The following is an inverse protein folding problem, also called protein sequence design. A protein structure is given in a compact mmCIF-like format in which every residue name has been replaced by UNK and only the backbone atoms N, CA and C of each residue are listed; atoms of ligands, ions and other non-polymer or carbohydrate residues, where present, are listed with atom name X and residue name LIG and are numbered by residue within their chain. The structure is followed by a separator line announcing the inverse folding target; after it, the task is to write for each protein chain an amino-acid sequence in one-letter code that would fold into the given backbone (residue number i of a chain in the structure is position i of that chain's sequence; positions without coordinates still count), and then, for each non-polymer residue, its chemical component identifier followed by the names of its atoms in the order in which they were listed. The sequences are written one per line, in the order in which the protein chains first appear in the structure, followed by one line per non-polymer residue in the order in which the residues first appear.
data_IF_355225087144
#
_entry.id   IF_355225087144
#
_cell.length_a   1.000
_cell.length_b   1.000
_cell.length_c   1.000
_cell.angle_alpha   90.00
_cell.angle_beta   90.00
_cell.angle_gamma   90.00
#
_symmetry.space_group_name_H-M   'P 1'
#
loop_
_entity.id
_entity.type
_entity.pdbx_description
1 polymer ?
#
# COMPACT_ATOMS: atom_id res chain seq x y z
N UNK A 1 -1.02 31.81 -4.70
CA UNK A 1 -1.41 30.61 -4.24
C UNK A 1 -0.34 30.06 -3.48
N UNK A 2 -0.76 29.25 -2.11
CA UNK A 2 -0.02 28.19 -1.17
C UNK A 2 0.60 26.95 -2.01
N UNK A 3 1.96 27.14 -1.84
CA UNK A 3 2.67 26.19 -2.49
C UNK A 3 2.45 24.63 -1.88
N UNK A 4 1.83 23.97 -3.15
CA UNK A 4 1.93 22.30 -2.23
C UNK A 4 3.37 21.25 -2.47
N UNK A 5 3.45 21.11 -0.80
CA UNK A 5 4.60 20.86 -0.76
C UNK A 5 4.42 18.99 0.03
N UNK A 6 4.82 18.18 -0.39
CA UNK A 6 4.99 16.75 0.05
C UNK A 6 5.76 16.20 0.61
N UNK A 7 6.07 16.11 1.73
CA UNK A 7 7.12 15.54 2.33
C UNK A 7 6.82 13.70 2.95
N UNK A 8 7.69 12.86 2.24
CA UNK A 8 7.88 11.66 2.23
C UNK A 8 9.01 10.97 3.60
N UNK A 9 8.73 10.68 5.00
CA UNK A 9 9.20 10.21 5.56
C UNK A 9 9.98 8.31 5.39
N UNK A 10 10.87 7.98 5.35
CA UNK A 10 11.75 6.64 4.72
C UNK A 10 11.34 6.44 3.57
N UNK A 11 13.00 6.17 3.45
CA UNK A 11 13.27 5.47 2.26
C UNK A 11 13.54 3.82 2.01
N UNK A 12 12.66 3.52 1.92
CA UNK A 12 11.95 1.86 2.05
C UNK A 12 11.96 1.34 1.12
N UNK A 13 11.28 0.17 0.84
CA UNK A 13 10.53 -0.86 -0.34
C UNK A 13 9.46 0.45 -0.80
N UNK A 14 8.70 0.89 -0.11
CA UNK A 14 7.73 2.17 -0.56
C UNK A 14 7.94 3.43 -0.81
N UNK A 15 8.86 3.87 0.27
CA UNK A 15 8.97 5.18 0.10
C UNK A 15 10.03 5.94 -1.07
N UNK A 16 10.94 5.07 -1.23
CA UNK A 16 11.99 5.36 -2.63
C UNK A 16 11.03 5.36 -3.86
N UNK A 17 10.71 4.35 -4.09
CA UNK A 17 9.41 4.55 -5.39
C UNK A 17 8.44 5.78 -5.10
N UNK A 18 8.22 5.45 -4.11
CA UNK A 18 6.97 7.25 -4.37
C UNK A 18 7.57 8.33 -4.18
N UNK A 19 8.73 8.62 -3.91
CA UNK A 19 9.47 9.98 -3.84
C UNK A 19 10.00 10.17 -5.15
N UNK A 20 10.55 9.22 -6.05
CA UNK A 20 10.65 8.59 -7.26
C UNK A 20 9.39 8.96 -8.57
N UNK A 21 8.55 8.57 -8.18
CA UNK A 21 6.85 9.00 -8.58
C UNK A 21 6.21 10.08 -8.50
N UNK A 22 6.59 11.12 -7.16
CA UNK A 22 5.94 12.10 -7.08
C UNK A 22 7.00 13.30 -7.58
N UNK A 23 8.21 12.93 -7.94
CA UNK A 23 8.86 14.12 -8.98
C UNK A 23 8.52 13.82 -10.37
N UNK A 24 8.53 12.63 -11.05
CA UNK A 24 7.64 12.48 -12.27
C UNK A 24 7.17 12.93 -12.16
N UNK A 25 5.53 12.75 -11.73
CA UNK A 25 4.10 13.08 -11.94
C UNK A 25 3.92 14.65 -11.29
N UNK A 26 4.99 15.16 -10.26
CA UNK A 26 4.34 16.70 -9.98
C UNK A 26 3.92 17.59 -10.80
N UNK A 27 4.05 17.67 -12.01
CA UNK A 27 3.38 18.93 -12.47
C UNK A 27 1.59 17.92 -13.04
N UNK A 28 1.33 16.85 -13.56
CA UNK A 28 -0.15 16.42 -13.46
C UNK A 28 -0.38 16.02 -11.82
N UNK A 29 -0.11 16.33 -11.04
CA UNK A 29 -0.68 16.25 -9.67
C UNK A 29 -0.24 17.59 -8.84
N UNK A 30 0.26 18.44 -9.44
CA UNK A 30 -0.07 19.95 -9.43
C UNK A 30 0.58 20.08 -7.62
N UNK A 31 1.99 19.35 -7.81
CA UNK A 31 2.77 19.29 -6.21
C UNK A 31 3.75 20.89 -6.84
N UNK A 32 4.57 21.60 -6.16
CA UNK A 32 5.31 22.62 -6.04
C UNK A 32 7.00 21.90 -5.81
N UNK A 33 6.61 20.81 -4.83
CA UNK A 33 7.94 20.50 -4.29
C UNK A 33 7.82 18.97 -3.68
N UNK A 34 8.74 18.24 -3.73
CA UNK A 34 8.73 17.11 -3.10
C UNK A 34 10.30 17.03 -2.45
N UNK A 35 9.71 16.61 -0.93
CA UNK A 35 10.82 16.34 0.18
C UNK A 35 10.89 15.62 0.65
N UNK A 36 12.24 14.72 1.04
CA UNK A 36 11.71 13.10 1.83
C UNK A 36 13.23 13.14 2.69
N UNK A 37 12.63 12.16 4.14
CA UNK A 37 13.26 12.35 5.15
C UNK A 37 14.21 10.85 4.98
N UNK A 38 15.41 11.15 5.15
CA UNK A 38 16.64 9.76 5.80
C UNK A 38 16.88 10.08 7.25
N UNK A 39 17.01 8.95 7.61
CA UNK A 39 17.06 8.73 9.38
C UNK A 39 18.83 8.34 9.29
N UNK A 40 19.26 7.55 8.61
CA UNK A 40 20.66 7.34 8.82
C UNK A 40 21.50 7.20 7.68
N UNK A 41 22.76 8.09 8.03
CA UNK A 41 23.68 8.40 6.87
C UNK A 41 24.56 6.81 6.73
N UNK A 42 23.72 6.11 5.65
CA UNK A 42 24.34 5.05 5.65
C UNK A 42 25.41 5.09 4.08
N UNK A 43 26.68 4.84 3.75
CA UNK A 43 27.66 5.05 2.55
C UNK A 43 26.63 3.81 1.48
N UNK A 44 26.34 2.65 2.06
CA UNK A 44 25.30 2.08 1.17
C UNK A 44 24.64 2.77 0.30
N UNK A 45 23.64 3.73 1.28
CA UNK A 45 22.47 4.22 0.63
C UNK A 45 22.53 5.73 -0.26
N UNK A 46 23.92 5.96 0.02
CA UNK A 46 24.11 7.43 -0.65
C UNK A 46 24.21 7.57 -2.55
N UNK A 47 24.12 6.11 -3.39
CA UNK A 47 23.66 6.29 -4.83
C UNK A 47 22.22 6.25 -4.91
N UNK A 48 21.46 5.79 -3.73
CA UNK A 48 20.21 5.74 -4.35
C UNK A 48 19.52 7.54 -3.93
N UNK A 49 20.43 7.98 -2.57
CA UNK A 49 19.81 8.86 -2.20
C UNK A 49 19.99 10.43 -3.00
N UNK A 50 21.42 10.42 -3.99
CA UNK A 50 21.91 11.03 -4.90
C UNK A 50 20.75 11.08 -5.81
N UNK A 51 20.26 9.50 -6.30
CA UNK A 51 19.36 9.55 -7.41
C UNK A 51 18.29 10.28 -7.23
N UNK A 52 17.76 10.01 -6.54
CA UNK A 52 16.13 10.79 -6.03
C UNK A 52 16.63 12.51 -5.85
N UNK A 53 17.79 12.95 -5.45
CA UNK A 53 17.91 14.12 -5.40
C UNK A 53 17.99 14.56 -6.97
N UNK A 54 18.43 14.01 -7.50
CA UNK A 54 18.95 14.40 -9.09
C UNK A 54 17.42 14.30 -10.03
N UNK A 55 16.66 13.49 -9.23
CA UNK A 55 15.33 13.83 -9.89
C UNK A 55 14.40 14.91 -9.08
N UNK A 56 15.13 15.77 -8.54
CA UNK A 56 14.61 17.02 -7.66
C UNK A 56 13.96 17.10 -6.56
N UNK A 57 13.88 15.73 -5.88
CA UNK A 57 13.78 15.40 -4.28
C UNK A 57 14.96 15.94 -3.61
N UNK A 58 13.76 16.90 -2.27
CA UNK A 58 15.20 17.65 -1.38
C UNK A 58 14.89 17.26 0.03
N UNK A 59 16.31 16.42 0.32
CA UNK A 59 16.67 15.42 1.28
C UNK A 59 16.72 16.28 3.07
N UNK A 60 15.61 16.06 3.80
CA UNK A 60 15.75 16.40 4.66
C UNK A 60 16.74 15.36 5.95
N UNK A 61 16.85 15.89 6.64
CA UNK A 61 17.58 14.86 7.97
C UNK A 61 17.08 15.68 9.62
N UNK A 62 17.16 14.70 10.89
CA UNK A 62 17.57 15.21 12.16
C UNK A 62 19.17 16.30 11.99
N UNK A 63 18.60 17.50 12.95
CA UNK A 63 19.56 18.35 12.95
C UNK A 63 21.07 18.17 13.76
N UNK A 64 21.08 17.06 14.32
CA UNK A 64 21.78 15.80 14.67
C UNK A 64 22.55 15.34 13.83
N UNK A 65 22.03 15.21 12.83
CA UNK A 65 22.53 13.73 11.45
C UNK A 65 23.52 14.96 10.42
N UNK A 66 23.09 16.12 10.76
CA UNK A 66 23.20 17.01 9.24
C UNK A 66 25.17 16.87 8.56
N UNK A 67 25.77 16.61 9.88
CA UNK A 67 27.16 16.81 9.54
C UNK A 67 27.48 15.56 9.01
N UNK A 68 27.04 14.41 9.61
CA UNK A 68 27.43 12.73 9.09
C UNK A 68 26.71 12.42 8.06
N UNK A 69 25.69 13.16 7.68
CA UNK A 69 25.36 13.42 5.79
C UNK A 69 26.29 13.65 5.45
N UNK A 70 26.96 14.88 5.64
CA UNK A 70 28.12 15.64 4.39
C UNK A 70 28.92 14.75 4.89
N UNK A 71 29.72 14.36 5.82
CA UNK A 71 30.97 13.41 5.69
C UNK A 71 30.76 11.97 4.50
N UNK A 72 29.47 12.01 3.74
CA UNK A 72 29.36 10.68 3.08
C UNK A 72 28.74 11.40 1.59
N UNK A 73 28.97 12.60 1.99
CA UNK A 73 29.03 13.75 0.19
C UNK A 73 27.28 13.47 0.30
N UNK A 74 26.61 13.93 0.88
CA UNK A 74 24.88 14.24 0.68
C UNK A 74 25.04 15.44 1.44
N UNK A 75 24.37 16.51 0.53
CA UNK A 75 24.14 17.47 1.26
C UNK A 75 22.28 17.76 1.74
N UNK A 76 22.25 18.21 2.63
CA UNK A 76 20.63 17.99 3.39
C UNK A 76 19.95 19.22 3.03
N UNK A 77 19.17 19.56 2.60
CA UNK A 77 18.97 21.15 2.41
C UNK A 77 17.77 21.67 3.62
N UNK A 78 17.27 20.98 4.54
CA UNK A 78 17.18 20.86 5.70
C UNK A 78 16.71 19.85 6.70
N UNK A 79 16.05 20.52 7.94
CA UNK A 79 15.62 19.75 8.87
C UNK A 79 14.27 19.06 8.77
N UNK A 80 14.15 17.65 9.68
CA UNK A 80 13.05 17.17 9.55
C UNK A 80 12.37 17.72 9.80
N UNK A 81 12.75 18.96 11.35
CA UNK A 81 11.06 20.03 11.34
C UNK A 81 10.75 20.85 10.47
N UNK A 82 11.87 21.64 9.68
CA UNK A 82 11.50 22.28 8.72
C UNK A 82 11.02 21.77 7.70
N UNK A 83 11.10 20.81 7.38
CA UNK A 83 10.71 20.13 6.40
C UNK A 83 8.69 19.54 6.46
N UNK A 84 8.68 19.16 7.54
CA UNK A 84 7.57 18.44 7.79
C UNK A 84 6.33 20.36 8.28
N UNK A 85 7.17 20.96 9.03
CA UNK A 85 6.34 22.25 9.26
C UNK A 85 5.73 23.13 8.08
N UNK A 86 6.90 23.06 6.80
CA UNK A 86 6.42 23.41 6.01
C UNK A 86 5.42 22.69 4.83
N UNK A 87 5.13 21.41 4.88
CA UNK A 87 4.52 20.92 4.20
C UNK A 87 2.93 20.64 4.05
N UNK A 88 2.59 20.59 3.08
CA UNK A 88 0.89 20.48 2.29
C UNK A 88 0.33 19.47 3.48
N UNK A 89 1.65 17.80 2.70
CA UNK A 89 0.89 16.84 2.60
C UNK A 89 2.31 15.98 3.66
N UNK A 90 2.06 15.08 4.59
CA UNK A 90 2.98 14.22 4.86
C UNK A 90 2.94 12.67 4.89
N UNK A 91 3.92 11.77 4.19
CA UNK A 91 3.27 11.06 3.94
C UNK A 91 4.38 9.74 4.55
N UNK A 92 4.16 9.10 5.76
CA UNK A 92 5.44 8.16 6.35
C UNK A 92 4.73 6.83 5.56
N UNK A 93 6.86 6.20 5.27
CA UNK A 93 6.70 5.02 5.06
C UNK A 93 8.01 4.39 5.83
N UNK A 94 7.80 4.90 6.99
CA UNK A 94 8.32 3.80 8.24
C UNK A 94 7.95 2.36 8.12
N UNK A 95 9.15 1.80 9.07
CA UNK A 95 8.63 0.45 9.56
C UNK A 95 7.49 0.64 10.47
N UNK A 96 6.43 -0.61 10.62
CA UNK A 96 5.52 -0.75 11.29
C UNK A 96 6.25 -0.24 13.02
N UNK A 97 5.30 0.60 13.79
CA UNK A 97 5.15 1.12 14.74
C UNK A 97 6.02 2.79 14.84
N UNK A 98 6.92 3.12 13.85
CA UNK A 98 7.46 4.50 13.94
C UNK A 98 6.35 5.45 13.53
N UNK A 99 5.32 5.31 12.73
CA UNK A 99 4.28 6.25 12.35
C UNK A 99 3.74 6.43 13.39
N UNK A 100 3.28 6.17 14.28
CA UNK A 100 3.05 6.22 15.86
C UNK A 100 3.46 6.67 16.68
N UNK A 101 5.21 6.87 16.70
CA UNK A 101 6.06 7.11 17.44
C UNK A 101 5.79 9.15 16.61
N UNK A 102 6.84 8.92 15.39
CA UNK A 102 6.53 10.08 14.20
C UNK A 102 5.10 11.09 14.86
N UNK A 103 4.05 10.19 14.84
CA UNK A 103 2.82 11.15 14.83
C UNK A 103 3.14 11.78 16.10
N UNK A 104 3.15 11.32 17.46
CA UNK A 104 3.26 11.70 18.67
C UNK A 104 4.51 12.47 19.12
N UNK A 105 5.48 12.49 18.52
CA UNK A 105 6.68 12.94 18.63
C UNK A 105 6.57 14.25 17.57
N UNK A 106 5.91 14.32 16.23
CA UNK A 106 6.50 15.56 15.52
C UNK A 106 5.05 15.61 15.16
N UNK A 107 4.05 14.93 14.36
CA UNK A 107 3.09 15.17 13.35
C UNK A 107 2.26 16.23 13.96
N UNK A 108 1.32 15.87 15.29
CA UNK A 108 0.16 16.51 15.96
C UNK A 108 0.99 17.83 16.11
N UNK A 109 2.32 18.24 16.99
CA UNK A 109 2.62 20.07 16.89
C UNK A 109 2.20 20.45 15.14
N UNK A 110 2.37 20.00 14.50
CA UNK A 110 1.97 21.09 13.27
C UNK A 110 0.46 20.32 12.44
N UNK A 111 0.13 19.81 13.21
CA UNK A 111 -1.68 19.39 13.04
C UNK A 111 -2.19 20.63 12.07
N UNK A 112 -1.65 22.50 12.69
CA UNK A 112 -2.47 23.48 12.18
C UNK A 112 -2.22 23.69 10.88
N UNK A 113 -0.71 23.36 10.89
CA UNK A 113 -0.20 23.88 9.18
C UNK A 113 -0.26 22.65 8.26
N UNK A 114 -0.32 21.35 8.63
CA UNK A 114 -0.12 20.61 8.05
C UNK A 114 -1.41 19.64 7.20
N UNK A 115 -1.79 19.55 6.05
CA UNK A 115 -3.45 19.51 5.40
C UNK A 115 -3.70 17.91 5.97
N UNK A 116 -2.35 16.96 5.73
CA UNK A 116 -2.15 15.47 5.94
C UNK A 116 -1.87 14.81 6.11
N UNK A 117 -1.61 14.21 7.05
CA UNK A 117 -0.64 12.81 7.28
C UNK A 117 -1.13 11.22 7.03
N UNK A 118 -0.90 11.01 6.09
CA UNK A 118 -0.56 9.81 5.77
C UNK A 118 0.18 8.12 6.23
N UNK A 119 -0.22 7.51 7.19
CA UNK A 119 0.93 6.26 7.30
C UNK A 119 0.54 5.31 6.09
N UNK A 120 1.06 4.39 5.84
CA UNK A 120 1.45 3.31 4.98
C UNK A 120 1.59 1.55 6.28
N UNK A 121 0.51 1.08 5.48
CA UNK A 121 0.89 -0.54 5.83
C UNK A 121 -0.19 -0.97 6.91
N UNK A 122 0.94 -1.25 8.13
CA UNK A 122 0.21 -2.05 9.60
C UNK A 122 0.60 -0.92 10.75
N UNK A 123 0.32 0.71 10.19
CA UNK A 123 0.20 1.52 11.63
C UNK A 123 -0.96 1.71 11.72
N UNK A 124 -1.72 0.32 12.12
CA UNK A 124 -3.19 0.03 12.75
C UNK A 124 -3.74 1.54 14.36
N UNK A 125 -4.61 2.12 13.57
CA UNK A 125 -5.07 3.54 14.32
C UNK A 125 -4.08 4.97 14.49
N UNK A 126 -3.55 5.06 13.58
CA UNK A 126 -2.70 6.21 12.90
C UNK A 126 -3.94 7.35 12.68
N UNK A 127 -4.75 6.10 12.09
CA UNK A 127 -5.91 7.35 11.13
C UNK A 127 -7.03 6.70 11.19
N UNK A 128 -7.91 7.09 10.18
CA UNK A 128 -9.26 6.60 9.13
C UNK A 128 -8.65 5.96 8.49
N UNK A 129 -9.12 3.95 8.12
CA UNK A 129 -8.56 3.53 7.34
C UNK A 129 -8.62 4.09 5.64
N UNK A 130 -8.27 4.01 4.76
CA UNK A 130 -8.19 4.16 3.51
C UNK A 130 -7.66 3.44 2.59
N UNK A 131 -8.21 3.36 1.77
CA UNK A 131 -8.14 2.67 0.28
C UNK A 131 -8.63 3.36 -1.01
N UNK A 132 -7.67 3.93 -2.10
CA UNK A 132 -8.34 4.67 -3.16
C UNK A 132 -9.37 4.00 -4.00
N UNK A 133 -10.49 4.50 -4.19
CA UNK A 133 -11.59 3.95 -5.00
C UNK A 133 -12.24 2.78 -4.75
N UNK A 134 -12.80 2.98 -2.85
CA UNK A 134 -13.52 1.95 -2.04
C UNK A 134 -13.60 3.21 -1.37
N UNK A 135 -13.36 4.00 -0.45
CA UNK A 135 -14.06 4.41 0.47
C UNK A 135 -13.63 5.94 0.23
N UNK A 136 -13.31 6.32 -0.73
CA UNK A 136 -12.64 8.48 -1.21
C UNK A 136 -14.03 8.98 -0.63
N UNK A 137 -15.20 8.59 -1.25
CA UNK A 137 -16.25 9.23 -0.52
C UNK A 137 -17.12 9.53 1.07
N UNK A 138 -16.29 8.84 1.88
CA UNK A 138 -16.25 9.31 3.40
C UNK A 138 -15.18 10.31 3.77
N UNK A 139 -13.85 9.91 3.05
CA UNK A 139 -13.12 11.12 3.34
C UNK A 139 -13.23 12.62 3.29
N UNK A 140 -13.23 13.47 4.47
CA UNK A 140 -13.88 14.69 4.59
C UNK A 140 -12.75 15.53 4.64
N UNK A 141 -12.63 16.52 4.69
CA UNK A 141 -11.55 17.69 5.53
C UNK A 141 -11.69 17.56 7.05
N UNK A 142 -12.23 16.60 7.86
CA UNK A 142 -11.31 16.58 9.35
C UNK A 142 -10.58 15.37 9.47
N UNK A 143 -10.56 13.97 8.23
CA UNK A 143 -9.80 13.30 8.57
C UNK A 143 -8.06 13.63 8.30
N UNK A 144 -7.33 14.56 9.22
CA UNK A 144 -6.28 14.77 8.79
C UNK A 144 -5.37 13.76 9.01
N UNK A 145 -5.72 12.68 9.68
CA UNK A 145 -4.94 11.10 10.08
C UNK A 145 -5.25 10.14 9.24
N UNK A 146 -4.80 9.63 8.15
CA UNK A 146 -4.91 8.27 7.05
C UNK A 146 -3.92 7.34 7.37
N UNK A 147 -4.88 6.19 7.83
CA UNK A 147 -3.96 4.59 7.20
C UNK A 147 -4.41 4.35 5.63
N UNK A 148 -3.54 4.18 5.19
CA UNK A 148 -3.38 3.68 3.80
C UNK A 148 -3.19 2.23 4.51
N UNK A 149 -4.14 1.28 3.82
CA UNK A 149 -4.29 0.01 4.56
C UNK A 149 -3.26 -0.98 3.29
N UNK A 150 -2.64 -2.35 3.99
CA UNK A 150 -1.89 -2.86 3.63
C UNK A 150 -1.82 -3.31 2.00
N UNK A 151 -1.17 -4.17 1.44
CA UNK A 151 -0.92 -4.88 0.00
C UNK A 151 -1.99 -5.64 -0.01
N UNK A 152 -2.21 -6.78 1.07
CA UNK A 152 -2.55 -7.67 0.68
C UNK A 152 -4.38 -7.39 1.05
N UNK A 153 -4.37 -6.33 2.35
CA UNK A 153 -5.82 -5.41 2.51
C UNK A 153 -6.32 -4.77 1.34
N UNK A 154 -5.66 -4.57 0.41
CA UNK A 154 -6.06 -3.41 -0.78
C UNK A 154 -6.82 -4.44 -1.50
N UNK A 155 -6.35 -5.47 -1.84
CA UNK A 155 -6.25 -6.84 -2.69
C UNK A 155 -7.24 -7.53 -2.20
N UNK A 156 -7.36 -7.54 -1.12
CA UNK A 156 -9.09 -7.92 -0.78
C UNK A 156 -10.14 -7.19 -0.78
N UNK A 157 -9.80 -5.91 -0.35
CA UNK A 157 -11.03 -4.41 -0.59
C UNK A 157 -11.07 -4.38 -2.06
N UNK A 158 -10.38 -4.64 -3.14
CA UNK A 158 -10.74 -3.96 -4.26
C UNK A 158 -11.55 -5.41 -4.81
N UNK A 159 -11.12 -6.02 -4.42
CA UNK A 159 -11.99 -7.52 -5.16
C UNK A 159 -13.32 -7.49 -4.32
N UNK A 160 -13.39 -7.36 -3.23
CA UNK A 160 -15.00 -7.01 -2.53
C UNK A 160 -15.33 -6.63 -3.24
N UNK A 161 -15.19 -5.31 -3.09
CA UNK A 161 -15.50 -3.72 -3.86
C UNK A 161 -16.35 -4.31 -5.31
N UNK A 162 -15.58 -4.43 -6.23
CA UNK A 162 -15.68 -4.97 -7.64
C UNK A 162 -16.27 -5.92 -8.12
N UNK A 163 -16.71 -7.10 -7.03
CA UNK A 163 -17.07 -8.36 -7.36
C UNK A 163 -18.76 -8.15 -6.81
N UNK A 164 -18.34 -7.98 -5.52
CA UNK A 164 -19.62 -8.10 -5.34
C UNK A 164 -20.62 -6.32 -4.47
N UNK A 165 -19.74 -5.59 -4.19
CA UNK A 165 -20.30 -4.54 -3.87
C UNK A 165 -20.43 -3.46 -5.05
N UNK A 166 -20.12 -3.43 -6.18
CA UNK A 166 -20.69 -3.02 -7.61
C UNK A 166 -21.59 -3.12 -8.10
N UNK A 167 -22.44 -4.43 -8.01
CA UNK A 167 -23.85 -5.02 -7.90
C UNK A 167 -24.74 -4.19 -6.83
N UNK A 168 -24.38 -4.74 -5.67
CA UNK A 168 -25.26 -3.91 -4.88
C UNK A 168 -24.50 -4.49 -3.12
N UNK A 169 -24.77 -3.35 -2.11
CA UNK A 169 -23.87 -3.24 -1.13
C UNK A 169 -24.31 -4.45 -0.04
N UNK A 170 -25.30 -5.25 -0.15
CA UNK A 170 -25.17 -6.10 0.05
C UNK A 170 -25.48 -8.00 -0.47
N UNK A 171 -24.39 -7.91 -1.58
CA UNK A 171 -24.71 -9.25 -2.68
C UNK A 171 -23.69 -9.51 -1.69
N UNK A 172 -22.42 -9.36 -1.04
CA UNK A 172 -21.39 -10.27 -0.35
C UNK A 172 -22.59 -10.99 0.70
N UNK A 173 -21.92 -12.52 0.30
CA UNK A 173 -22.71 -13.27 1.68
C UNK A 173 -21.35 -13.85 3.10
N UNK A 174 -20.15 -13.91 2.56
CA UNK A 174 -18.80 -14.16 2.85
C UNK A 174 -17.59 -14.31 1.45
N UNK A 175 -16.96 -13.73 2.44
CA UNK A 175 -15.43 -13.74 1.80
C UNK A 175 -14.23 -14.17 1.93
N UNK A 176 -14.11 -15.52 1.83
CA UNK A 176 -12.53 -15.99 2.09
C UNK A 176 -11.34 -15.93 1.44
N UNK A 177 -9.97 -15.77 2.34
CA UNK A 177 -9.03 -15.40 1.76
C UNK A 177 -7.91 -16.39 2.31
N UNK A 178 -7.36 -17.00 1.42
CA UNK A 178 -5.53 -17.23 1.79
C UNK A 178 -4.71 -16.30 1.10
N UNK A 179 -4.08 -15.67 1.89
CA UNK A 179 -2.69 -14.96 1.84
C UNK A 179 -1.10 -15.83 1.67
N UNK A 180 -0.75 -15.96 0.55
CA UNK A 180 0.47 -16.78 0.32
C UNK A 180 1.57 -15.64 0.41
N UNK A 181 2.19 -15.04 0.95
CA UNK A 181 3.03 -14.01 1.43
C UNK A 181 4.41 -14.69 1.12
N UNK A 182 5.27 -14.04 0.54
CA UNK A 182 6.90 -13.61 -0.20
C UNK A 182 7.45 -13.60 1.46
N UNK A 183 8.65 -13.99 1.28
CA UNK A 183 9.87 -14.25 2.24
C UNK A 183 9.67 -12.86 3.14
N UNK A 184 10.41 -11.76 2.14
CA UNK A 184 11.00 -10.66 3.20
C UNK A 184 10.16 -10.01 1.22
N UNK A 185 10.20 -8.10 1.81
CA UNK A 185 10.13 -7.29 0.87
C UNK A 185 11.22 -7.27 0.19
N UNK A 186 11.25 -6.24 -1.02
CA UNK A 186 12.07 -6.28 -2.19
C UNK A 186 13.41 -5.28 -1.55
N UNK A 187 14.36 -5.89 -1.55
CA UNK A 187 15.42 -4.95 -0.39
C UNK A 187 15.69 -5.37 0.72
N UNK A 188 14.88 -6.28 0.99
CA UNK A 188 15.41 -6.40 2.43
C UNK A 188 15.79 -8.20 2.49
N UNK A 189 16.66 -9.04 3.35
CA UNK A 189 17.41 -10.21 3.30
C UNK A 189 17.38 -10.25 5.18
N UNK A 190 16.68 -9.83 5.77
CA UNK A 190 16.36 -10.10 7.16
C UNK A 190 15.32 -11.58 7.91
N UNK A 191 14.87 -12.02 6.52
CA UNK A 191 14.35 -13.73 7.18
C UNK A 191 14.70 -14.56 5.78
N UNK A 192 14.85 -15.78 6.85
CA UNK A 192 15.66 -17.06 6.26
C UNK A 192 13.94 -18.10 6.35
N UNK A 193 13.25 -18.42 5.56
CA UNK A 193 11.95 -19.50 5.47
C UNK A 193 12.38 -20.66 4.74
N UNK A 194 12.88 -21.75 5.32
CA UNK A 194 12.94 -22.84 4.44
C UNK A 194 12.16 -23.70 3.65
N UNK A 195 10.76 -23.60 4.53
CA UNK A 195 9.14 -24.51 3.85
C UNK A 195 8.64 -22.81 4.41
N UNK A 196 7.29 -23.39 3.82
CA UNK A 196 6.23 -22.87 3.92
C UNK A 196 5.43 -23.19 5.43
N UNK A 197 5.29 -21.54 6.13
CA UNK A 197 4.86 -21.35 7.45
C UNK A 197 3.90 -21.41 7.74
N UNK A 198 2.80 -21.48 8.00
CA UNK A 198 1.70 -20.92 8.37
C UNK A 198 1.89 -19.96 9.45
N UNK A 199 0.84 -18.75 9.35
CA UNK A 199 0.76 -17.39 10.58
C UNK A 199 -0.70 -18.18 11.19
N UNK A 200 -0.59 -17.72 12.66
CA UNK A 200 -1.73 -17.64 13.79
C UNK A 200 -2.51 -17.17 13.19
N UNK A 201 -3.82 -17.35 13.46
CA UNK A 201 -5.25 -16.07 13.59
C UNK A 201 -5.16 -15.72 14.79
N UNK A 202 -4.46 -14.43 14.88
CA UNK A 202 -4.84 -13.40 15.71
C UNK A 202 -6.30 -13.10 16.42
N UNK A 203 -7.03 -13.48 15.01
CA UNK A 203 -8.75 -12.70 15.75
C UNK A 203 -9.31 -13.92 15.09
N UNK A 204 -10.38 -14.22 16.07
CA UNK A 204 -11.40 -15.33 16.49
C UNK A 204 -12.45 -15.62 14.84
N UNK A 205 -12.49 -14.41 14.79
CA UNK A 205 -13.68 -13.92 13.51
C UNK A 205 -13.01 -13.56 12.45
N UNK A 206 -11.91 -12.91 12.11
CA UNK A 206 -11.47 -12.28 10.83
C UNK A 206 -10.12 -13.71 10.66
N UNK A 207 -9.86 -13.88 11.53
CA UNK A 207 -8.33 -14.99 11.12
C UNK A 207 -6.82 -14.05 11.49
N UNK A 208 -6.55 -13.70 10.15
CA UNK A 208 -5.51 -12.51 10.37
C UNK A 208 -5.86 -11.27 10.04
N UNK A 209 -4.92 -10.71 10.04
CA UNK A 209 -4.87 -8.70 10.50
C UNK A 209 -5.67 -8.12 8.96
N UNK A 210 -5.30 -9.23 7.41
CA UNK A 210 -5.86 -9.16 6.18
C UNK A 210 -6.95 -8.47 6.44
N UNK A 211 -7.51 -9.70 6.90
CA UNK A 211 -9.23 -9.81 6.54
C UNK A 211 -9.89 -8.25 7.97
N UNK A 212 -9.16 -8.59 8.62
CA UNK A 212 -9.85 -7.52 9.94
C UNK A 212 -9.41 -6.17 9.35
N UNK A 213 -8.65 -6.22 8.57
CA UNK A 213 -8.36 -4.47 8.43
C UNK A 213 -9.02 -4.47 7.15
N UNK A 214 -9.53 -4.94 6.44
CA UNK A 214 -10.51 -5.07 5.62
C UNK A 214 -11.36 -4.63 5.14
N UNK A 215 -12.52 -5.59 6.78
CA UNK A 215 -13.51 -5.45 7.18
C UNK A 215 -13.45 -3.72 7.89
N UNK A 216 -12.39 -3.59 8.71
CA UNK A 216 -12.28 -2.55 9.51
C UNK A 216 -12.85 -1.02 8.27
N UNK A 217 -12.21 -1.51 7.07
CA UNK A 217 -12.15 -0.25 5.71
C UNK A 217 -12.98 -0.18 5.40
N UNK A 218 -14.16 -1.35 5.38
CA UNK A 218 -15.55 -1.44 5.12
C UNK A 218 -16.31 -0.66 6.01
N UNK A 219 -16.07 -0.76 6.94
CA UNK A 219 -16.70 -0.27 8.50
C UNK A 219 -17.05 1.67 8.24
N UNK A 220 -15.99 1.87 7.39
CA UNK A 220 -15.77 3.25 7.20
C UNK A 220 -17.12 3.56 6.76
N UNK A 221 -17.72 3.17 5.85
CA UNK A 221 -18.67 2.91 5.06
C UNK A 221 -19.57 2.74 5.77
N UNK A 222 -20.26 2.30 6.70
CA UNK A 222 -21.08 1.17 7.02
C UNK A 222 -21.46 -0.11 7.11
N UNK A 223 -20.70 -0.55 6.20
CA UNK A 223 -20.74 -2.13 5.72
C UNK A 223 -20.06 -3.03 7.03
N UNK A 224 -20.63 -3.89 6.97
CA UNK A 224 -20.66 -4.46 7.97
C UNK A 224 -20.15 -6.04 7.40
N UNK A 225 -19.14 -6.82 6.86
CA UNK A 225 -19.23 -7.80 5.85
C UNK A 225 -18.53 -9.28 6.70
N UNK A 226 -18.81 -10.11 6.22
CA UNK A 226 -18.14 -11.38 6.53
C UNK A 226 -16.81 -11.59 5.76
N UNK A 227 -15.92 -11.52 6.58
CA UNK A 227 -14.46 -11.69 5.69
C UNK A 227 -13.84 -12.56 6.65
N UNK A 228 -13.10 -13.22 6.02
CA UNK A 228 -11.92 -14.44 7.03
C UNK A 228 -10.60 -14.41 5.91
N UNK A 229 -9.74 -14.36 6.26
CA UNK A 229 -8.24 -14.50 6.15
C UNK A 229 -7.45 -15.18 6.78
N UNK A 230 -6.76 -16.36 6.13
CA UNK A 230 -5.67 -17.37 6.44
C UNK A 230 -4.24 -16.65 5.53
N UNK A 231 -3.07 -16.95 6.16
CA UNK A 231 -1.56 -16.48 5.64
C UNK A 231 -0.88 -17.18 5.66
N UNK A 232 0.06 -17.85 5.17
CA UNK A 232 1.24 -18.19 5.08
C UNK A 232 2.62 -18.11 4.31
N UNK A 233 3.63 -17.86 4.83
CA UNK A 233 4.92 -17.19 4.67
C UNK A 233 5.44 -18.48 3.70
N UNK A 234 5.91 -18.60 2.80
CA UNK A 234 6.54 -18.72 1.40
C UNK A 234 8.23 -18.60 1.44
N UNK A 235 8.95 -19.53 0.96
CA UNK A 235 10.30 -19.44 0.74
C UNK A 235 10.41 -18.53 -0.87
N UNK A 236 9.57 -18.16 -1.25
CA UNK A 236 9.64 -17.37 -2.94
C UNK A 236 9.92 -16.15 -2.77
N UNK A 237 10.44 -14.89 -3.30
CA UNK A 237 10.59 -13.48 -3.47
C UNK A 237 9.54 -12.95 -3.89
N UNK A 238 8.80 -13.19 -4.64
CA UNK A 238 8.72 -12.05 -5.74
C UNK A 238 7.55 -11.19 -5.24
N UNK A 239 6.48 -11.62 -5.32
CA UNK A 239 4.92 -11.41 -4.98
C UNK A 239 4.34 -12.27 -4.25
N UNK A 240 3.25 -11.43 -3.16
CA UNK A 240 2.19 -12.35 -2.63
C UNK A 240 1.21 -12.72 -3.87
N UNK A 241 0.75 -13.83 -3.00
CA UNK A 241 -0.40 -14.46 -4.05
C UNK A 241 -1.30 -14.88 -3.31
N UNK A 242 -2.86 -14.00 -3.57
CA UNK A 242 -4.13 -14.08 -2.90
C UNK A 242 -4.92 -15.22 -3.65
N UNK A 243 -5.54 -16.56 -2.90
CA UNK A 243 -6.58 -17.40 -3.46
C UNK A 243 -7.75 -16.97 -2.51
N UNK A 244 -8.80 -16.48 -3.40
CA UNK A 244 -10.06 -16.36 -2.44
C UNK A 244 -11.40 -16.87 -3.08
N UNK A 245 -12.07 -17.01 -1.96
CA UNK A 245 -13.76 -17.61 -2.51
C UNK A 245 -14.60 -16.32 -2.36
N UNK A 246 -15.54 -16.05 -2.73
CA UNK A 246 -16.50 -15.25 -2.51
C UNK A 246 -18.06 -15.81 -2.79
N UNK A 247 -18.74 -16.20 -1.49
CA UNK A 247 -20.26 -16.26 -1.60
C UNK A 247 -21.03 -14.75 -1.79
N UNK A 248 -21.75 -15.11 -3.15
CA UNK A 248 -22.65 -14.12 -3.55
C UNK A 248 -23.98 -14.34 -3.65
N UNK A 249 -24.89 -13.20 -3.27
CA UNK A 249 -26.50 -13.30 -3.40
C UNK A 249 -26.78 -13.51 -4.31
N UNK A 250 -26.75 -12.89 -5.73
CA UNK A 250 -26.59 -12.71 -7.03
C UNK A 250 -26.02 -13.65 -7.71
N UNK A 251 -26.35 -14.60 -8.49
CA UNK A 251 -26.06 -15.26 -9.12
C UNK A 251 -25.15 -14.46 -10.26
N UNK A 252 -23.85 -15.24 -10.53
CA UNK A 252 -22.92 -14.69 -11.45
C UNK A 252 -22.19 -15.70 -12.41
N UNK A 253 -21.60 -15.00 -13.65
CA UNK A 253 -21.11 -16.08 -14.45
C UNK A 253 -19.44 -15.85 -14.89
N UNK A 254 -18.15 -16.60 -14.82
CA UNK A 254 -17.15 -15.82 -15.30
C UNK A 254 -17.38 -14.81 -16.05
N UNK A 255 -18.03 -14.53 -17.34
CA UNK A 255 -17.85 -13.72 -17.67
C UNK A 255 -18.37 -12.32 -17.45
N UNK A 256 -19.37 -12.48 -16.70
CA UNK A 256 -19.69 -11.07 -15.66
C UNK A 256 -18.58 -10.53 -14.87
N UNK A 257 -17.66 -11.64 -14.29
CA UNK A 257 -16.76 -11.62 -13.37
C UNK A 257 -15.76 -10.71 -14.37
N UNK A 258 -15.25 -10.86 -15.16
CA UNK A 258 -14.20 -10.64 -15.80
C UNK A 258 -14.54 -9.13 -16.52
N UNK A 259 -16.17 -9.05 -17.09
CA UNK A 259 -16.25 -7.51 -17.09
C UNK A 259 -16.26 -6.71 -16.13
N UNK A 260 -16.51 -7.04 -14.88
CA UNK A 260 -16.50 -6.32 -13.73
C UNK A 260 -14.92 -5.76 -13.57
N UNK A 261 -13.89 -7.08 -13.56
CA UNK A 261 -12.62 -6.69 -13.21
C UNK A 261 -11.73 -5.82 -14.72
N UNK A 262 -12.35 -5.83 -15.66
CA UNK A 262 -11.88 -4.94 -16.44
C UNK A 262 -12.25 -4.00 -16.48
N UNK A 263 -13.69 -3.78 -16.01
CA UNK A 263 -14.06 -2.20 -16.00
C UNK A 263 -13.20 -1.40 -14.64
N UNK A 264 -13.11 -1.93 -14.18
CA UNK A 264 -11.68 -0.89 -12.83
C UNK A 264 -10.48 -0.75 -13.00
N UNK A 265 -10.14 0.22 -13.33
CA UNK A 265 -8.46 0.55 -14.28
C UNK A 265 -7.55 0.46 -12.96
N UNK A 266 -8.37 -0.05 -11.52
CA UNK A 266 -7.45 -0.59 -10.05
C UNK A 266 -6.87 -1.90 -10.80
N UNK A 267 -7.23 -2.45 -11.69
CA UNK A 267 -7.46 -4.29 -11.83
C UNK A 267 -6.62 -4.29 -13.00
N UNK A 268 -5.54 -5.02 -12.65
CA UNK A 268 -5.35 -5.83 -14.15
C UNK A 268 -5.52 -7.56 -14.25
N UNK A 269 -5.98 -7.54 -15.12
CA UNK A 269 -5.91 -9.00 -15.99
C UNK A 269 -4.74 -9.60 -16.30
N UNK A 270 -4.21 -10.89 -15.92
CA UNK A 270 -2.80 -11.50 -17.02
C UNK A 270 -3.11 -12.97 -17.35
N UNK A 271 -2.94 -13.38 -18.32
CA UNK A 271 -2.80 -14.93 -18.72
C UNK A 271 -1.33 -15.44 -18.44
N UNK A 272 -0.33 -14.33 -17.38
CA UNK A 272 0.82 -15.13 -16.65
C UNK A 272 0.58 -16.03 -15.30
N UNK A 273 0.58 -17.26 -15.34
CA UNK A 273 0.70 -17.66 -13.92
C UNK A 273 1.64 -17.83 -13.04
N UNK A 274 3.08 -17.32 -13.61
CA UNK A 274 3.97 -17.75 -12.49
C UNK A 274 4.02 -15.70 -12.06
N UNK A 275 3.78 -15.41 -10.76
CA UNK A 275 4.71 -14.41 -10.00
C UNK A 275 5.70 -13.62 -10.53
N UNK A 276 6.73 -14.49 -11.15
CA UNK A 276 8.19 -13.86 -11.68
C UNK A 276 7.88 -13.69 -12.62
N UNK A 277 6.86 -14.16 -13.72
CA UNK A 277 6.15 -13.51 -15.27
C UNK A 277 6.14 -12.27 -14.78
N UNK A 278 4.96 -12.02 -14.12
CA UNK A 278 4.26 -10.40 -13.67
C UNK A 278 5.04 -9.96 -13.16
N UNK A 279 5.82 -10.20 -12.03
CA UNK A 279 7.19 -9.58 -11.45
C UNK A 279 8.63 -8.90 -12.95
N UNK A 280 8.70 -9.67 -12.82
CA UNK A 280 9.28 -9.39 -15.03
C UNK A 280 8.81 -8.40 -15.65
N UNK A 281 7.54 -8.29 -15.87
CA UNK A 281 6.92 -7.21 -16.23
C UNK A 281 6.69 -5.87 -15.61
N UNK A 282 6.50 -5.92 -14.45
CA UNK A 282 6.44 -4.83 -13.56
C UNK A 282 7.60 -4.33 -13.70
N UNK A 283 8.56 -5.11 -13.63
CA UNK A 283 10.47 -4.58 -13.33
C UNK A 283 10.88 -3.58 -14.98
N UNK A 284 10.23 -3.95 -16.04
CA UNK A 284 10.71 -3.56 -17.18
C UNK A 284 9.79 -2.50 -17.82
N UNK A 285 8.67 -3.06 -17.64
CA UNK A 285 7.07 -1.74 -18.06
C UNK A 285 6.31 -1.23 -16.92
N UNK A 286 6.45 -1.47 -16.15
CA UNK A 286 5.97 -0.51 -15.06
C UNK A 286 6.85 0.65 -14.40
N UNK A 287 6.03 1.69 -13.57
CA UNK A 287 6.93 2.93 -13.07
C UNK A 287 7.80 2.60 -11.61
N UNK A 288 8.58 2.64 -11.90
CA UNK A 288 10.07 2.38 -10.80
C UNK A 288 9.60 0.98 -10.19
N UNK A 289 9.87 0.05 -11.68
CA UNK A 289 9.45 -1.05 -11.49
C UNK A 289 8.32 -1.59 -10.39
N UNK A 290 6.95 -1.20 -10.39
CA UNK A 290 6.00 -1.47 -9.89
C UNK A 290 5.03 -1.15 -10.54
N UNK A 291 4.07 -2.29 -10.75
CA UNK A 291 2.59 -1.71 -11.49
C UNK A 291 1.96 -1.56 -10.21
N UNK A 292 1.20 -0.47 -10.65
CA UNK A 292 0.14 0.61 -9.79
C UNK A 292 -1.35 0.16 -9.50
N UNK A 293 -1.42 -0.71 -9.82
CA UNK A 293 -2.62 -1.67 -9.43
C UNK A 293 -3.28 -2.48 -8.56
N UNK A 294 -4.33 -2.04 -7.43
CA UNK A 294 -4.47 -2.86 -6.64
C UNK A 294 -4.40 -4.66 -6.46
N UNK A 295 -4.84 -4.78 -7.64
CA UNK A 295 -4.38 -6.40 -7.78
C UNK A 295 -4.28 -7.06 -9.73
N UNK A 296 -3.46 -7.92 -9.11
CA UNK A 296 -3.19 -8.29 -10.66
C UNK A 296 -3.62 -9.72 -10.94
N UNK A 297 -4.98 -9.99 -11.73
CA UNK A 297 -5.82 -11.54 -11.75
C UNK A 297 -5.21 -12.08 -12.61
N UNK A 298 -5.14 -13.39 -12.31
CA UNK A 298 -4.96 -14.31 -13.79
C UNK A 298 -6.24 -14.94 -13.87
N UNK A 299 -6.82 -14.47 -15.40
CA UNK A 299 -7.85 -14.42 -15.51
C UNK A 299 -8.58 -16.18 -15.87
N UNK A 300 -7.91 -17.35 -16.63
CA UNK A 300 -8.11 -18.22 -16.76
C UNK A 300 -8.45 -19.34 -15.81
N UNK A 301 -7.78 -18.86 -14.22
CA UNK A 301 -8.34 -18.99 -12.94
C UNK A 301 -9.28 -18.65 -12.10
N UNK A 302 -9.90 -17.73 -13.29
CA UNK A 302 -11.66 -17.28 -12.43
C UNK A 302 -12.64 -17.94 -12.80
N UNK A 303 -13.38 -19.01 -11.44
CA UNK A 303 -14.24 -20.06 -11.88
C UNK A 303 -15.54 -19.16 -10.69
N UNK A 304 -16.22 -19.37 -11.80
CA UNK A 304 -17.68 -19.41 -11.22
C UNK A 304 -18.32 -20.41 -10.92
N UNK A 305 -18.77 -21.05 -9.60
CA UNK A 305 -19.11 -22.60 -9.70
C UNK A 305 -20.90 -22.32 -9.60
N UNK A 306 -21.73 -22.71 -9.87
CA UNK A 306 -23.29 -22.67 -9.87
C UNK A 306 -23.71 -22.01 -8.73
N UNK A 307 -24.34 -20.60 -9.10
CA UNK A 307 -25.28 -20.02 -8.29
C UNK A 307 -24.79 -19.15 -7.31
N UNK A 308 -23.53 -19.12 -6.88
CA UNK A 308 -22.99 -18.39 -5.84
C UNK A 308 -21.36 -18.46 -5.27
N UNK A 309 -20.91 -18.80 -5.95
CA UNK A 309 -19.50 -19.04 -5.52
C UNK A 309 -18.68 -18.55 -6.52
N UNK A 310 -17.51 -17.69 -5.92
CA UNK A 310 -16.11 -17.37 -7.01
C UNK A 310 -14.76 -17.95 -6.23
N UNK A 311 -14.08 -18.54 -7.42
CA UNK A 311 -12.66 -18.80 -7.20
C UNK A 311 -11.65 -18.79 -8.07
N UNK A 312 -10.80 -17.94 -7.37
CA UNK A 312 -9.38 -17.16 -8.69
C UNK A 312 -8.38 -17.34 -7.41
N UNK A 313 -6.91 -17.33 -8.23
CA UNK A 313 -5.71 -17.03 -8.16
C UNK A 313 -5.17 -15.73 -8.38
N UNK A 314 -4.87 -15.06 -7.39
CA UNK A 314 -4.02 -13.85 -7.72
C UNK A 314 -2.49 -13.17 -7.17
N UNK A 315 -1.95 -12.32 -7.69
CA UNK A 315 -0.78 -11.79 -7.58
C UNK A 315 -0.82 -10.17 -7.41
N UNK A 316 -0.55 -10.10 -5.88
CA UNK A 316 -0.40 -8.70 -5.39
C UNK A 316 1.57 -8.38 -5.72
N UNK A 317 1.08 -6.77 -6.16
CA UNK A 317 2.78 -6.22 -6.46
C UNK A 317 3.66 -6.26 -5.19
#
# INVERSE_FOLDING_TARGET
MERKIVHVVGTGTIGEPLIGILCEQKSNLGIDEVTFHKQSPLTKDAPKIKNLIAKGARLAVHEDRVESFKEIGLEPEFTMEEAVSRSSVVIDCTPKGYGHQNKADFYEKYADKVKGFLAQGSENGFGKKYARGINDHVINSEDQFLQVVSCNTHNIACLVNTIALSISPDNLIDGKFVCIRRSNDISQTGSFVPAPTVNDHGHPVYGTHHAEDAAGLFKTMNLDLDLFSSAMKVNSQYMHTVWFNLKLKEPTSKQKVIDLLSSNDRVSLTEHHSTNEVFSFGRDQGLYGRILNQTVIVEDSINAVSYTHLRAHETSP
#
